data_IF_524687879246
#
_entry.id   IF_524687879246
#
_cell.length_a   1.000
_cell.length_b   1.000
_cell.length_c   1.000
_cell.angle_alpha   90.00
_cell.angle_beta   90.00
_cell.angle_gamma   90.00
#
_symmetry.space_group_name_H-M   'P 1'
#
loop_
_entity.id
_entity.type
_entity.pdbx_description
1 polymer ?
#
# COMPACT_ATOMS: atom_id res chain seq x y z
N UNK A 1 21.71 31.96 -9.97
CA UNK A 1 20.62 30.68 -10.32
C UNK A 1 21.11 29.53 -10.23
N UNK A 2 20.31 28.49 -9.73
CA UNK A 2 20.53 27.06 -10.23
C UNK A 2 20.84 26.41 -11.35
N UNK A 3 21.77 25.83 -11.96
CA UNK A 3 21.82 25.35 -12.94
C UNK A 3 20.75 24.06 -13.67
N UNK A 4 20.03 23.87 -12.49
CA UNK A 4 19.66 22.36 -12.70
C UNK A 4 18.37 22.92 -13.06
N UNK A 5 17.55 21.49 -13.89
CA UNK A 5 16.49 22.08 -14.54
C UNK A 5 15.10 21.89 -13.52
N UNK A 6 14.06 22.41 -14.18
CA UNK A 6 13.00 22.53 -12.92
C UNK A 6 12.25 20.99 -13.28
N UNK A 7 11.95 20.09 -12.26
CA UNK A 7 11.67 18.88 -11.88
C UNK A 7 9.88 19.24 -12.08
N UNK A 8 9.60 18.39 -12.71
CA UNK A 8 8.38 18.29 -13.48
C UNK A 8 7.27 16.67 -13.92
N UNK A 9 8.24 15.77 -12.48
CA UNK A 9 8.31 14.54 -12.67
C UNK A 9 7.75 13.55 -10.86
N UNK A 10 6.56 14.52 -10.58
CA UNK A 10 5.94 14.23 -9.18
C UNK A 10 5.81 13.29 -9.38
N UNK A 11 5.09 12.51 -9.78
CA UNK A 11 3.88 11.41 -10.35
C UNK A 11 4.75 10.14 -10.00
N UNK A 12 6.43 10.40 -10.76
CA UNK A 12 7.55 9.29 -10.09
C UNK A 12 7.91 8.99 -8.69
N UNK A 13 8.35 10.59 -8.20
CA UNK A 13 8.85 10.55 -7.12
C UNK A 13 8.43 11.91 -6.72
N UNK A 14 8.65 11.91 -4.89
CA UNK A 14 8.64 13.51 -4.60
C UNK A 14 10.54 13.71 -3.61
N UNK A 15 10.20 15.07 -3.47
CA UNK A 15 11.40 15.29 -2.89
C UNK A 15 11.21 15.36 -1.03
N UNK A 16 11.92 14.77 -0.42
CA UNK A 16 11.34 14.65 1.11
C UNK A 16 11.65 15.83 1.26
N UNK A 17 10.04 16.36 2.22
CA UNK A 17 10.54 17.97 3.09
C UNK A 17 10.78 17.71 3.97
N UNK A 18 11.77 19.11 4.19
CA UNK A 18 12.82 19.18 5.20
C UNK A 18 12.09 18.47 7.02
N UNK A 19 11.14 18.56 7.24
CA UNK A 19 10.25 18.36 8.87
C UNK A 19 10.41 17.10 8.69
N UNK A 20 10.14 16.31 7.25
CA UNK A 20 10.43 14.58 7.37
C UNK A 20 11.75 14.36 7.52
N UNK A 21 12.89 15.10 6.77
CA UNK A 21 13.95 14.61 6.85
C UNK A 21 14.39 14.79 8.60
N UNK A 22 14.42 15.71 9.22
CA UNK A 22 14.45 16.18 10.51
C UNK A 22 14.22 15.12 11.24
N UNK A 23 12.75 14.57 11.42
CA UNK A 23 12.47 13.60 11.84
C UNK A 23 12.92 12.01 11.88
N UNK A 24 13.14 11.91 10.59
CA UNK A 24 13.84 10.88 9.78
C UNK A 24 15.32 10.54 11.15
N UNK A 25 16.33 11.60 10.58
CA UNK A 25 17.67 11.86 10.99
C UNK A 25 17.45 11.76 13.02
N UNK A 26 16.01 12.23 13.17
CA UNK A 26 16.11 11.70 14.66
C UNK A 26 16.00 10.52 15.28
N UNK A 27 15.82 9.53 14.38
CA UNK A 27 16.02 8.09 14.53
C UNK A 27 17.10 7.43 14.39
N UNK A 28 18.03 8.03 13.90
CA UNK A 28 19.41 7.82 13.45
C UNK A 28 20.80 8.04 14.15
N UNK A 29 21.41 7.62 14.01
CA UNK A 29 23.00 7.71 14.74
C UNK A 29 23.15 7.08 16.25
N UNK A 30 24.42 7.41 16.79
CA UNK A 30 24.33 7.39 18.31
C UNK A 30 23.47 7.77 19.37
N UNK A 31 23.23 8.99 19.38
CA UNK A 31 22.30 10.05 19.90
C UNK A 31 20.47 10.16 19.72
N UNK A 32 20.26 9.24 18.39
CA UNK A 32 19.24 8.89 18.08
C UNK A 32 18.17 8.31 18.81
N UNK A 33 17.25 7.57 18.32
CA UNK A 33 16.47 6.76 19.03
C UNK A 33 16.41 5.74 17.65
N UNK A 34 17.86 5.03 17.83
CA UNK A 34 18.29 4.14 17.01
C UNK A 34 17.69 2.47 17.44
N UNK A 35 17.37 1.86 18.42
CA UNK A 35 16.67 1.15 19.06
C UNK A 35 15.83 -0.05 18.15
N UNK A 36 15.85 -1.07 18.26
CA UNK A 36 15.11 -2.34 17.83
C UNK A 36 13.56 -1.95 18.46
N UNK A 37 12.23 -1.69 17.83
CA UNK A 37 11.19 -1.38 18.45
C UNK A 37 10.36 -2.58 18.95
N UNK A 38 11.03 -3.72 18.49
CA UNK A 38 10.79 -4.94 18.89
C UNK A 38 11.20 -5.61 20.71
N UNK A 39 12.31 -5.09 20.65
CA UNK A 39 12.97 -5.15 22.21
C UNK A 39 12.75 -4.28 22.83
N UNK A 40 11.48 -5.11 23.64
CA UNK A 40 10.75 -4.55 25.25
C UNK A 40 11.91 -4.58 26.64
N UNK A 41 12.79 -4.94 26.36
CA UNK A 41 13.62 -5.21 28.03
C UNK A 41 14.36 -4.11 27.99
N UNK A 42 14.39 -2.75 27.14
CA UNK A 42 15.25 -2.09 27.59
C UNK A 42 14.98 -0.57 26.73
N UNK A 43 15.29 0.86 27.49
CA UNK A 43 14.59 1.97 26.96
C UNK A 43 14.72 1.99 25.18
N UNK A 44 16.02 2.12 24.92
CA UNK A 44 16.50 1.77 23.96
C UNK A 44 15.03 1.64 22.18
N UNK A 45 14.61 0.39 22.71
CA UNK A 45 13.74 -0.28 22.04
C UNK A 45 12.45 -0.09 22.50
N UNK A 46 11.94 0.41 23.87
CA UNK A 46 10.98 1.17 24.37
C UNK A 46 9.84 2.58 23.26
N UNK A 47 12.17 3.27 23.39
CA UNK A 47 11.68 4.65 22.71
C UNK A 47 11.28 4.08 21.51
N UNK A 48 12.08 3.51 20.88
CA UNK A 48 11.69 3.42 19.28
C UNK A 48 10.52 2.82 19.09
N UNK A 49 9.47 1.72 19.75
CA UNK A 49 8.56 1.23 19.34
C UNK A 49 7.37 2.66 19.91
N UNK A 50 7.68 3.56 20.64
CA UNK A 50 6.88 4.67 21.18
C UNK A 50 7.15 5.79 19.76
N UNK A 51 7.83 5.64 18.74
CA UNK A 51 8.70 6.43 17.97
C UNK A 51 7.75 5.60 16.36
N UNK A 52 7.21 4.86 16.63
CA UNK A 52 7.04 3.52 15.71
C UNK A 52 5.03 4.02 15.92
N UNK A 53 4.88 3.95 16.72
CA UNK A 53 3.26 4.26 17.20
C UNK A 53 2.95 5.15 16.87
N UNK A 54 3.57 6.38 17.67
CA UNK A 54 3.43 7.59 16.64
C UNK A 54 2.80 7.90 15.75
N UNK A 55 4.12 7.20 14.54
CA UNK A 55 4.43 7.46 12.93
C UNK A 55 2.91 6.61 12.45
N UNK A 56 2.75 5.38 13.34
CA UNK A 56 1.19 4.67 12.91
C UNK A 56 -0.33 5.22 13.26
N UNK A 57 -0.38 5.98 14.28
CA UNK A 57 -1.45 7.20 14.45
C UNK A 57 -1.28 8.07 13.56
N UNK A 58 -0.46 8.79 13.31
CA UNK A 58 -0.35 9.78 11.93
C UNK A 58 -0.80 9.30 10.87
N UNK A 59 -0.67 8.35 10.75
CA UNK A 59 -1.38 7.54 9.30
C UNK A 59 -2.18 7.21 9.38
N UNK A 60 -2.73 6.33 10.35
CA UNK A 60 -4.46 6.21 10.61
C UNK A 60 -5.55 7.57 10.45
N UNK A 61 -4.85 8.83 11.51
CA UNK A 61 -5.67 9.69 11.40
C UNK A 61 -6.18 10.53 9.84
N UNK A 62 -4.76 10.39 9.22
CA UNK A 62 -4.88 11.33 8.15
C UNK A 62 -5.94 10.55 6.94
N UNK A 63 -6.16 8.95 7.28
CA UNK A 63 -6.55 8.49 6.41
C UNK A 63 -7.52 7.70 6.89
N UNK A 64 -8.24 8.13 8.38
CA UNK A 64 -9.73 8.21 9.01
C UNK A 64 -9.83 6.88 9.66
N UNK A 65 -8.33 6.28 9.97
CA UNK A 65 -8.81 4.79 10.15
C UNK A 65 -7.68 4.64 11.36
N UNK A 66 -8.57 3.62 12.62
CA UNK A 66 -7.74 2.95 13.73
C UNK A 66 -6.27 2.56 13.58
N UNK A 67 -5.36 3.23 14.51
CA UNK A 67 -4.12 3.06 14.15
C UNK A 67 -3.63 1.39 14.12
N UNK A 68 -4.39 0.92 14.74
CA UNK A 68 -4.08 -0.96 14.79
C UNK A 68 -4.28 -1.51 13.41
N UNK A 69 -5.28 -0.47 12.43
CA UNK A 69 -5.00 -1.06 10.90
C UNK A 69 -4.16 -0.66 9.98
N UNK A 70 -3.05 0.01 10.59
CA UNK A 70 -2.21 0.24 9.82
C UNK A 70 -0.87 -0.47 9.50
N UNK A 71 -0.29 -1.52 8.40
CA UNK A 71 0.67 -2.25 8.56
C UNK A 71 1.69 -1.44 7.66
N UNK A 72 2.44 -1.54 8.20
CA UNK A 72 3.87 -1.13 7.59
C UNK A 72 4.43 -2.09 6.76
N UNK A 73 4.47 -1.53 5.25
CA UNK A 73 5.12 -2.42 3.66
C UNK A 73 6.37 -2.10 3.56
N UNK A 74 7.02 -2.17 2.96
CA UNK A 74 8.44 -1.76 2.28
C UNK A 74 8.00 -0.02 1.13
N UNK A 75 6.72 -0.49 1.24
CA UNK A 75 5.74 0.12 -0.36
C UNK A 75 4.77 -0.06 -0.87
N UNK A 76 4.39 0.66 -1.82
CA UNK A 76 2.83 0.76 -2.26
C UNK A 76 2.40 -0.36 -3.04
N UNK A 77 3.62 -0.86 -3.82
CA UNK A 77 3.80 -1.80 -4.84
C UNK A 77 3.81 -3.46 -3.87
N UNK A 78 4.33 -3.46 -2.47
CA UNK A 78 4.21 -4.79 -1.52
C UNK A 78 2.98 -4.41 -1.08
N UNK A 79 2.37 -3.46 -0.71
CA UNK A 79 0.80 -3.37 -0.52
C UNK A 79 -0.08 -3.58 -0.73
N UNK A 80 0.10 -3.61 -2.23
CA UNK A 80 -1.11 -4.05 -2.98
C UNK A 80 -1.11 -5.86 -3.41
N UNK A 81 0.53 -5.78 -3.54
CA UNK A 81 0.88 -7.29 -2.84
C UNK A 81 -0.08 -8.31 -2.04
N UNK A 82 0.52 -7.89 -0.86
CA UNK A 82 -0.27 -8.06 0.14
C UNK A 82 -1.86 -8.49 0.40
N UNK A 83 -2.20 -7.01 0.20
CA UNK A 83 -3.94 -7.36 0.14
C UNK A 83 -4.43 -7.71 -1.17
N UNK A 84 -4.14 -8.20 -2.48
CA UNK A 84 -4.98 -9.01 -3.30
C UNK A 84 -4.30 -10.40 -3.40
N UNK A 85 -2.77 -10.77 -2.72
CA UNK A 85 -2.75 -11.93 -2.41
C UNK A 85 -3.05 -12.30 -1.30
N UNK A 86 -2.99 -11.76 -0.16
CA UNK A 86 -3.30 -12.00 0.86
C UNK A 86 -4.85 -12.59 1.48
N UNK A 87 -5.69 -11.88 0.83
CA UNK A 87 -7.24 -12.20 0.59
C UNK A 87 -7.55 -13.57 -0.42
N UNK A 88 -6.68 -13.45 -1.60
CA UNK A 88 -6.90 -14.67 -2.42
C UNK A 88 -6.81 -15.88 -1.89
N UNK A 89 -5.85 -15.87 -1.52
CA UNK A 89 -5.15 -17.18 -0.64
C UNK A 89 -5.41 -17.65 0.15
N UNK A 90 -5.40 -16.42 1.31
CA UNK A 90 -6.47 -16.35 2.91
C UNK A 90 -7.86 -16.90 2.80
N UNK A 91 -8.60 -16.38 1.82
CA UNK A 91 -9.74 -16.66 1.51
C UNK A 91 -10.38 -18.04 2.08
N UNK A 92 -11.15 -18.64 3.18
CA UNK A 92 -11.87 -19.72 3.90
C UNK A 92 -12.92 -19.95 2.72
N UNK A 93 -13.30 -21.10 1.88
CA UNK A 93 -14.71 -21.14 0.99
C UNK A 93 -14.09 -21.37 -0.37
N UNK A 94 -15.40 -20.98 -1.36
CA UNK A 94 -15.38 -21.38 -2.67
C UNK A 94 -15.16 -20.03 -3.49
N UNK A 95 -15.43 -18.84 -2.98
CA UNK A 95 -15.45 -17.58 -3.28
C UNK A 95 -13.98 -17.41 -4.39
N UNK A 96 -13.62 -17.28 -5.50
CA UNK A 96 -12.09 -17.55 -6.51
C UNK A 96 -12.34 -16.23 -7.21
N UNK A 97 -13.34 -15.55 -7.79
CA UNK A 97 -13.35 -14.37 -8.72
C UNK A 97 -13.18 -13.26 -8.44
N UNK A 98 -11.87 -12.82 -9.17
CA UNK A 98 -11.32 -11.06 -9.20
C UNK A 98 -11.98 -10.49 -9.99
N UNK A 99 -12.06 -8.85 -9.69
CA UNK A 99 -12.60 -8.60 -10.43
C UNK A 99 -11.24 -7.16 -10.34
N UNK A 100 -10.85 -6.84 -11.68
CA UNK A 100 -10.14 -5.62 -11.48
C UNK A 100 -10.04 -4.80 -12.73
N UNK A 101 -9.03 -3.79 -13.40
CA UNK A 101 -8.89 -2.50 -14.42
C UNK A 101 -7.60 -3.07 -15.03
N UNK A 102 -8.04 -2.51 -16.25
CA UNK A 102 -7.01 -2.33 -16.91
C UNK A 102 -5.85 -1.60 -17.27
N UNK A 103 -6.46 -0.64 -15.97
CA UNK A 103 -5.65 1.01 -16.25
C UNK A 103 -5.11 0.71 -14.85
N UNK A 104 -4.84 -0.03 -13.87
CA UNK A 104 -4.40 -0.13 -12.39
C UNK A 104 -3.24 -0.04 -12.79
N UNK A 105 -2.02 0.28 -11.97
CA UNK A 105 -0.64 0.28 -11.46
C UNK A 105 -0.63 -0.96 -11.40
N UNK A 106 0.89 -1.75 -12.47
CA UNK A 106 1.75 -2.70 -12.52
C UNK A 106 1.88 -3.86 -11.43
N UNK A 107 1.97 -3.17 -10.04
CA UNK A 107 2.03 -3.92 -8.98
C UNK A 107 0.69 -4.18 -8.76
N UNK A 108 -0.71 -3.68 -9.23
CA UNK A 108 -1.95 -4.82 -9.34
C UNK A 108 -1.80 -5.76 -10.21
N UNK A 109 -1.92 -5.26 -11.51
CA UNK A 109 -1.81 -5.90 -12.79
C UNK A 109 -1.07 -7.15 -13.02
N UNK A 110 0.08 -7.13 -12.45
CA UNK A 110 1.12 -8.03 -12.48
C UNK A 110 0.67 -9.41 -11.24
N UNK A 111 0.10 -8.48 -10.28
CA UNK A 111 -0.18 -9.79 -8.90
C UNK A 111 -1.31 -10.52 -9.73
N UNK A 112 -2.47 -10.04 -9.98
CA UNK A 112 -3.94 -10.17 -10.99
C UNK A 112 -3.44 -11.32 -12.03
N UNK A 113 -2.70 -11.00 -12.82
CA UNK A 113 -2.09 -12.28 -13.63
C UNK A 113 -1.18 -13.57 -12.92
N UNK A 114 -0.46 -13.34 -12.03
CA UNK A 114 0.04 -14.11 -11.26
C UNK A 114 -1.05 -15.11 -10.84
N UNK A 115 -2.15 -14.63 -10.30
CA UNK A 115 -3.40 -15.62 -9.83
C UNK A 115 -3.76 -15.80 -10.75
N UNK A 116 -4.44 -15.33 -11.90
CA UNK A 116 -4.86 -15.75 -12.84
C UNK A 116 -4.32 -16.85 -13.42
N UNK A 117 -3.23 -17.29 -13.23
CA UNK A 117 -2.13 -18.38 -13.69
C UNK A 117 -1.91 -19.22 -12.84
N UNK A 118 -2.30 -18.82 -11.46
CA UNK A 118 -2.52 -19.34 -10.20
C UNK A 118 -4.29 -20.51 -10.18
N UNK A 119 -4.86 -19.93 -11.38
CA UNK A 119 -6.66 -20.55 -11.50
C UNK A 119 -7.27 -20.14 -10.96
N UNK A 120 -6.97 -18.58 -10.47
CA UNK A 120 -8.39 -17.70 -10.17
C UNK A 120 -8.77 -17.23 -11.29
N UNK A 121 -10.33 -17.22 -11.62
CA UNK A 121 -10.77 -16.46 -12.29
C UNK A 121 -11.11 -15.06 -12.24
N UNK A 122 -10.70 -14.16 -13.44
CA UNK A 122 -10.54 -12.87 -13.54
C UNK A 122 -11.35 -12.22 -14.36
N UNK A 123 -12.18 -10.76 -13.51
CA UNK A 123 -12.88 -10.29 -14.93
C UNK A 123 -12.24 -9.04 -14.92
N UNK A 124 -11.42 -8.20 -16.12
CA UNK A 124 -11.17 -7.39 -16.29
C UNK A 124 -11.59 -6.06 -17.04
N UNK A 125 -11.82 -5.10 -15.94
CA UNK A 125 -12.90 -4.20 -16.64
C UNK A 125 -12.13 -2.97 -18.10
N UNK A 126 -12.39 -2.68 -18.69
CA UNK A 126 -12.32 -1.77 -19.67
C UNK A 126 -12.84 -0.52 -19.46
N UNK A 127 -11.98 0.47 -19.44
CA UNK A 127 -12.42 2.07 -18.79
C UNK A 127 -13.47 2.60 -19.98
N UNK A 128 -13.91 3.66 -20.28
CA UNK A 128 -14.53 4.23 -21.23
C UNK A 128 -13.71 5.52 -21.97
N UNK A 129 -13.79 6.40 -22.95
CA UNK A 129 -12.95 7.31 -23.61
C UNK A 129 -12.38 8.38 -22.58
N UNK A 130 -13.11 8.28 -21.63
CA UNK A 130 -12.55 9.65 -20.34
C UNK A 130 -11.77 8.60 -19.18
N UNK A 131 -11.01 7.53 -19.58
CA UNK A 131 -10.17 6.47 -18.61
C UNK A 131 -11.48 6.19 -17.96
N UNK A 132 -12.54 6.44 -17.90
CA UNK A 132 -13.36 5.68 -16.46
C UNK A 132 -13.62 4.61 -16.40
N UNK A 133 -13.56 3.81 -15.11
CA UNK A 133 -14.77 2.50 -15.12
C UNK A 133 -15.99 3.21 -14.55
N UNK A 134 -16.66 2.46 -15.26
CA UNK A 134 -18.36 2.78 -15.34
C UNK A 134 -18.65 2.02 -13.96
N UNK A 135 -19.65 2.59 -12.93
CA UNK A 135 -20.07 1.87 -11.84
C UNK A 135 -20.65 0.58 -12.44
N UNK A 136 -21.60 0.66 -13.27
CA UNK A 136 -22.53 -0.39 -14.11
C UNK A 136 -21.68 -1.42 -14.44
N UNK A 137 -20.69 -1.14 -15.15
CA UNK A 137 -19.46 -2.56 -15.39
C UNK A 137 -19.45 -3.00 -14.51
N UNK A 138 -18.74 -2.79 -12.98
CA UNK A 138 -18.75 -3.14 -12.03
C UNK A 138 -19.03 -4.20 -11.35
N UNK A 139 -20.65 -3.13 -11.66
CA UNK A 139 -21.72 -4.26 -11.06
C UNK A 139 -22.33 -5.47 -11.50
N UNK A 140 -22.18 -5.24 -13.81
CA UNK A 140 -22.74 -6.35 -14.10
C UNK A 140 -21.55 -8.10 -13.95
N UNK A 141 -20.19 -7.45 -13.57
CA UNK A 141 -18.99 -8.12 -13.22
C UNK A 141 -19.33 -8.91 -11.73
N UNK A 142 -19.96 -8.45 -11.07
CA UNK A 142 -19.92 -8.90 -9.87
C UNK A 142 -21.19 -10.46 -10.04
N UNK A 143 -20.50 -11.22 -9.37
CA UNK A 143 -20.86 -13.10 -9.48
C UNK A 143 -20.91 -13.17 -7.78
N UNK A 144 -21.64 -14.40 -7.49
CA UNK A 144 -21.93 -14.86 -6.05
C UNK A 144 -20.75 -15.43 -5.72
N UNK A 145 -19.66 -16.11 -6.57
CA UNK A 145 -18.38 -16.29 -6.22
C UNK A 145 -17.22 -15.14 -6.40
N UNK A 146 -17.79 -14.16 -6.14
CA UNK A 146 -16.68 -12.85 -6.26
C UNK A 146 -16.41 -12.67 -4.85
N UNK A 147 -14.70 -12.73 -4.66
CA UNK A 147 -14.21 -12.57 -3.85
C UNK A 147 -13.43 -10.92 -3.29
N UNK A 148 -13.19 -10.19 -4.71
CA UNK A 148 -12.56 -9.31 -4.33
C UNK A 148 -12.72 -8.18 -5.82
N UNK A 149 -12.65 -6.84 -5.37
CA UNK A 149 -12.85 -5.48 -6.82
C UNK A 149 -11.84 -5.08 -6.34
#
# INVERSE_FOLDING_TARGET
MSTLPCYFDYAATTPVDDRVIQAMVACLGREGTFGNPASSSHAYGTQARQAVELARRQVGELVGTPAESVIWTSGATESNNLAIKGIAFGAKGSRRHLITSRIEHKAVVDTVRQLEQAGFPVTWLEPDSQGLIQPEAVRQALREDTLLV
#
